data_IF_933298637032
#
_entry.id   IF_933298637032
#
_cell.length_a   1.000
_cell.length_b   1.000
_cell.length_c   1.000
_cell.angle_alpha   90.00
_cell.angle_beta   90.00
_cell.angle_gamma   90.00
#
_symmetry.space_group_name_H-M   'P 1'
#
loop_
_entity.id
_entity.type
_entity.pdbx_description
1 polymer ?
#
# COMPACT_ATOMS: atom_id res chain seq x y z
N UNK A 1 -15.76 5.81 27.46
CA UNK A 1 -15.11 7.49 26.36
C UNK A 1 -15.01 5.90 24.82
N UNK A 2 -15.05 6.49 23.87
CA UNK A 2 -15.16 5.34 22.64
C UNK A 2 -13.71 6.11 22.04
N UNK A 3 -12.59 4.87 21.57
CA UNK A 3 -11.30 5.08 20.60
C UNK A 3 -11.39 5.36 19.40
N UNK A 4 -11.10 6.45 19.25
CA UNK A 4 -11.06 7.18 17.61
C UNK A 4 -9.74 5.74 16.71
N UNK A 5 -9.85 5.18 15.93
CA UNK A 5 -10.36 4.02 14.82
C UNK A 5 -9.44 4.72 13.86
N UNK A 6 -8.28 4.82 13.48
CA UNK A 6 -7.00 4.68 12.41
C UNK A 6 -6.20 3.69 11.71
N UNK A 7 -7.03 3.17 10.43
CA UNK A 7 -6.89 2.62 9.70
C UNK A 7 -5.70 2.72 8.42
N UNK A 8 -3.94 2.34 8.52
CA UNK A 8 -3.06 3.25 7.47
C UNK A 8 -2.88 1.62 6.55
N UNK A 9 -2.50 1.45 5.44
CA UNK A 9 -1.51 0.84 4.24
C UNK A 9 -0.23 1.90 3.96
N UNK A 10 0.77 1.46 4.79
CA UNK A 10 1.95 2.32 3.72
C UNK A 10 2.40 1.53 2.35
N UNK A 11 2.08 -0.37 2.48
CA UNK A 11 3.07 -0.42 1.63
C UNK A 11 1.69 -1.37 0.57
N UNK A 12 0.67 -0.57 0.28
CA UNK A 12 -0.42 -1.07 -0.48
C UNK A 12 -0.51 -1.16 -2.34
N UNK A 13 0.51 -0.47 -2.75
CA UNK A 13 0.92 -0.35 -3.86
C UNK A 13 2.85 -0.64 -4.05
N UNK A 14 2.81 -0.58 -5.91
CA UNK A 14 3.90 -0.89 -5.99
C UNK A 14 3.99 0.34 -6.98
N UNK A 15 3.97 1.26 -7.47
CA UNK A 15 4.55 2.42 -8.17
C UNK A 15 4.72 2.79 -7.99
N UNK A 16 6.23 3.37 -8.81
CA UNK A 16 7.50 3.49 -8.63
C UNK A 16 7.58 5.07 -9.02
N UNK A 17 7.77 6.12 -8.20
CA UNK A 17 7.90 7.62 -8.53
C UNK A 17 8.65 7.69 -9.73
N UNK A 18 8.18 8.54 -11.36
CA UNK A 18 9.07 8.79 -12.38
C UNK A 18 10.41 8.81 -12.31
N UNK A 19 11.33 9.72 -11.52
CA UNK A 19 12.81 9.93 -11.00
C UNK A 19 13.24 8.60 -11.03
N UNK A 20 12.37 7.80 -10.41
CA UNK A 20 13.50 6.29 -9.56
C UNK A 20 12.97 5.55 -10.78
N UNK A 21 11.79 5.00 -11.58
CA UNK A 21 11.76 4.06 -12.59
C UNK A 21 12.80 3.51 -13.48
N UNK A 22 13.37 4.02 -13.66
CA UNK A 22 15.23 4.32 -14.53
C UNK A 22 15.69 2.82 -13.83
N UNK A 23 15.48 2.60 -12.19
CA UNK A 23 16.20 1.29 -11.38
C UNK A 23 15.79 0.24 -11.42
N UNK A 24 14.32 0.09 -12.34
CA UNK A 24 13.76 -1.25 -12.50
C UNK A 24 13.74 -1.55 -13.92
N UNK A 25 13.85 -1.03 -14.55
CA UNK A 25 14.50 -1.30 -15.92
C UNK A 25 14.56 -2.91 -16.66
N UNK A 26 15.50 -3.37 -15.97
CA UNK A 26 15.91 -4.47 -16.25
C UNK A 26 15.36 -6.08 -15.34
N UNK A 27 14.87 -4.88 -14.29
CA UNK A 27 13.73 -6.21 -13.56
C UNK A 27 12.43 -6.03 -12.74
N UNK A 28 11.60 -5.37 -13.39
CA UNK A 28 9.67 -4.68 -13.57
C UNK A 28 9.06 -5.82 -12.40
N UNK A 29 9.59 -6.96 -12.48
CA UNK A 29 8.79 -8.30 -11.80
C UNK A 29 9.18 -8.00 -9.92
N UNK A 30 10.50 -7.11 -9.67
CA UNK A 30 10.50 -7.23 -8.35
C UNK A 30 9.47 -5.90 -7.46
N UNK A 31 9.20 -5.38 -8.12
CA UNK A 31 7.78 -4.38 -8.21
C UNK A 31 6.26 -5.40 -7.92
N UNK A 32 6.34 -6.20 -8.67
CA UNK A 32 5.04 -6.69 -8.33
C UNK A 32 5.29 -8.14 -7.47
N UNK A 33 6.55 -8.67 -6.87
CA UNK A 33 6.91 -9.33 -6.03
C UNK A 33 6.24 -8.75 -3.82
N UNK A 34 6.69 -9.13 -3.46
CA UNK A 34 6.45 -9.07 -1.73
C UNK A 34 7.59 -8.02 -1.71
N UNK A 35 8.62 -8.28 -2.44
CA UNK A 35 9.39 -6.50 -2.51
C UNK A 35 8.87 -5.47 -2.95
N UNK A 36 8.51 -4.88 -3.26
CA UNK A 36 7.46 -3.97 -3.92
C UNK A 36 6.43 -3.87 -3.34
N UNK A 37 5.66 -4.30 -3.03
CA UNK A 37 4.32 -4.65 -2.52
C UNK A 37 4.37 -5.64 -1.24
N UNK A 38 2.85 -5.48 -0.24
CA UNK A 38 2.98 -5.92 0.68
C UNK A 38 1.15 -6.58 0.24
N UNK A 39 1.20 -8.23 -0.64
CA UNK A 39 0.50 -8.83 -1.36
C UNK A 39 -0.91 -8.85 -0.94
N UNK A 40 -2.08 -8.58 -0.92
CA UNK A 40 -3.05 -8.47 -0.23
C UNK A 40 -3.31 -7.74 0.62
N UNK A 41 -2.23 -6.76 0.97
CA UNK A 41 -2.83 -5.85 1.58
C UNK A 41 -4.10 -5.03 1.91
N UNK A 42 -3.73 -4.37 0.57
CA UNK A 42 -4.77 -3.22 -0.42
C UNK A 42 -5.99 -3.82 0.02
N UNK A 43 -6.19 -5.22 -0.35
CA UNK A 43 -7.44 -5.95 -0.62
C UNK A 43 -8.36 -6.50 1.01
N UNK A 44 -7.23 -5.99 1.96
CA UNK A 44 -7.63 -6.30 3.53
C UNK A 44 -7.72 -4.53 4.08
N UNK A 45 -7.36 -3.93 3.50
CA UNK A 45 -7.40 -2.55 4.03
C UNK A 45 -8.29 -1.84 3.40
N UNK A 46 -9.16 -2.36 2.63
CA UNK A 46 -10.87 -1.98 1.90
C UNK A 46 -11.83 -2.75 2.24
N UNK A 47 -11.14 -4.26 3.05
CA UNK A 47 -12.40 -4.65 3.31
C UNK A 47 -12.53 -4.17 5.04
N UNK A 48 -11.44 -3.47 5.58
CA UNK A 48 -11.11 -3.08 7.33
C UNK A 48 -11.69 -2.16 6.99
N UNK A 49 -12.08 -0.99 5.97
CA UNK A 49 -12.04 0.45 6.51
C UNK A 49 -13.69 0.54 6.29
N UNK A 50 -14.26 -0.72 5.26
CA UNK A 50 -15.68 -1.06 4.89
C UNK A 50 -16.33 -0.95 6.09
N UNK A 51 -15.83 -2.27 6.96
CA UNK A 51 -16.36 -3.01 8.35
C UNK A 51 -16.30 -2.38 9.77
N UNK A 52 -15.15 -1.70 9.65
CA UNK A 52 -14.59 -0.91 10.71
C UNK A 52 -14.93 0.12 10.97
N UNK A 53 -15.27 1.37 9.54
CA UNK A 53 -15.99 2.69 9.29
C UNK A 53 -15.04 3.55 10.42
N UNK A 54 -13.90 3.38 10.02
CA UNK A 54 -12.69 4.00 10.99
C UNK A 54 -12.81 5.51 11.12
N UNK A 55 -12.26 6.22 11.71
CA UNK A 55 -12.39 8.30 12.16
C UNK A 55 -11.26 8.67 10.86
N UNK A 56 -9.99 7.77 10.51
CA UNK A 56 -9.45 8.01 9.52
C UNK A 56 -8.80 6.95 8.89
N UNK A 57 -8.52 6.96 7.45
CA UNK A 57 -8.19 6.10 6.64
C UNK A 57 -6.98 6.41 5.59
N UNK A 58 -6.01 5.98 5.22
CA UNK A 58 -5.17 6.55 4.23
C UNK A 58 -4.20 4.68 3.30
N UNK A 59 -4.24 4.97 2.73
CA UNK A 59 -3.13 4.08 1.85
C UNK A 59 -2.26 4.77 1.33
N UNK A 60 -0.77 4.22 0.86
CA UNK A 60 -0.02 4.42 -0.03
C UNK A 60 -0.23 3.69 -1.44
N UNK A 61 -0.04 4.80 -2.82
CA UNK A 61 0.40 3.30 -3.91
C UNK A 61 1.74 3.49 -4.52
N UNK A 62 2.42 4.09 -3.76
CA UNK A 62 4.09 4.28 -4.35
C UNK A 62 4.23 3.11 -3.38
N UNK A 63 5.28 2.35 -4.24
CA UNK A 63 6.34 1.13 -3.95
C UNK A 63 7.20 1.38 -2.45
N UNK A 64 7.62 0.48 -1.76
CA UNK A 64 8.26 0.72 -0.43
C UNK A 64 9.30 0.43 -0.68
N UNK A 65 10.14 0.03 -2.26
CA UNK A 65 11.54 0.30 -2.75
C UNK A 65 11.57 1.60 -3.28
#
# INVERSE_FOLDING_TARGET
MKSKLLITCEHAGNKMPPAYQHLFQANLDVLNSHRGIDIGAKVLFDQFVKHANPDFSIFNEESRL
#
